data_IF_206588347711
#
_entry.id   IF_206588347711
#
_cell.length_a   1.000
_cell.length_b   1.000
_cell.length_c   1.000
_cell.angle_alpha   90.00
_cell.angle_beta   90.00
_cell.angle_gamma   90.00
#
_symmetry.space_group_name_H-M   'P 1'
#
loop_
_entity.id
_entity.type
_entity.pdbx_description
1 polymer ?
#
# COMPACT_ATOMS: atom_id res chain seq x y z
N UNK A 1 14.18 11.88 35.12
CA UNK A 1 12.15 12.88 34.55
C UNK A 1 12.52 13.36 33.08
N UNK A 2 11.29 13.03 32.90
CA UNK A 2 10.95 13.15 31.41
C UNK A 2 10.52 14.88 31.35
N UNK A 3 11.85 15.56 30.91
CA UNK A 3 10.82 17.64 30.59
C UNK A 3 10.10 17.43 29.07
N UNK A 4 9.42 18.33 29.31
CA UNK A 4 8.72 18.44 28.09
C UNK A 4 8.99 18.29 27.13
N UNK A 5 10.09 18.36 26.51
CA UNK A 5 11.20 18.46 25.44
C UNK A 5 11.08 16.28 25.28
N UNK A 6 10.88 15.70 25.51
CA UNK A 6 9.93 14.26 25.55
C UNK A 6 8.76 14.29 24.89
N UNK A 7 7.98 15.42 25.48
CA UNK A 7 6.56 15.37 24.68
C UNK A 7 6.47 16.01 23.51
N UNK A 8 7.57 17.17 23.15
CA UNK A 8 7.67 17.52 21.55
C UNK A 8 8.24 16.64 20.82
N UNK A 9 9.41 15.77 21.12
CA UNK A 9 9.41 14.83 20.45
C UNK A 9 8.68 13.51 19.71
N UNK A 10 7.90 13.44 21.00
CA UNK A 10 6.20 12.49 20.92
C UNK A 10 5.19 13.49 19.43
N UNK A 11 5.18 14.73 19.64
CA UNK A 11 4.32 15.33 18.87
C UNK A 11 4.69 15.56 17.59
N UNK A 12 6.44 15.73 17.22
CA UNK A 12 6.85 15.30 15.99
C UNK A 12 7.13 14.26 15.67
N UNK A 13 7.01 13.55 16.09
CA UNK A 13 7.19 11.87 15.53
C UNK A 13 5.45 11.21 14.98
N UNK A 14 4.23 11.76 16.19
CA UNK A 14 3.30 11.72 15.91
C UNK A 14 2.28 12.90 14.24
N UNK A 15 2.61 13.50 14.62
CA UNK A 15 2.21 14.76 13.15
C UNK A 15 3.14 14.18 12.27
N UNK A 16 4.76 13.44 12.11
CA UNK A 16 5.12 13.33 11.13
C UNK A 16 4.21 11.60 10.73
N UNK A 17 4.05 11.11 11.49
CA UNK A 17 3.20 9.85 11.69
C UNK A 17 1.44 10.41 10.88
N UNK A 18 0.82 11.25 10.97
CA UNK A 18 -0.38 11.83 10.41
C UNK A 18 -0.06 12.17 8.93
N UNK A 19 0.69 13.13 8.98
CA UNK A 19 1.17 13.42 7.34
C UNK A 19 1.52 12.31 6.29
N UNK A 20 2.41 11.42 6.86
CA UNK A 20 2.17 10.06 5.98
C UNK A 20 1.26 9.31 6.15
N UNK A 21 -0.20 9.30 7.22
CA UNK A 21 -1.33 8.71 6.79
C UNK A 21 -2.04 9.50 5.84
N UNK A 22 -2.00 10.65 6.06
CA UNK A 22 -3.09 11.16 5.03
C UNK A 22 -2.58 11.10 3.85
N UNK A 23 -0.95 10.32 3.05
CA UNK A 23 -0.63 10.84 2.35
C UNK A 23 -1.14 9.20 1.81
N UNK A 24 -0.74 8.34 2.96
CA UNK A 24 -1.51 6.93 2.34
C UNK A 24 -2.91 6.97 2.03
N UNK A 25 -3.70 7.46 2.70
CA UNK A 25 -4.96 7.57 2.37
C UNK A 25 -5.93 8.29 1.21
N UNK A 26 -4.64 9.25 1.03
CA UNK A 26 -5.13 10.13 -0.40
C UNK A 26 -5.24 9.00 -1.75
N UNK A 27 -6.44 9.42 -2.47
CA UNK A 27 -6.95 8.68 -3.60
C UNK A 27 -5.60 8.97 -5.02
N UNK A 28 -6.11 8.15 -5.18
CA UNK A 28 -4.61 7.77 -6.24
C UNK A 28 -4.89 9.06 -7.51
N UNK A 29 -3.99 9.78 -7.79
CA UNK A 29 -4.09 9.92 -9.13
C UNK A 29 -3.89 9.05 -10.18
N UNK A 30 -4.54 9.13 -11.60
CA UNK A 30 -4.74 8.26 -12.69
C UNK A 30 -2.75 7.76 -12.70
N UNK A 31 -2.26 6.79 -12.61
CA UNK A 31 -0.84 6.15 -13.18
C UNK A 31 -1.42 6.46 -14.67
N UNK A 32 -0.54 7.62 -15.14
CA UNK A 32 0.21 7.59 -16.64
C UNK A 32 0.67 6.31 -16.80
N UNK A 33 0.19 5.35 -18.26
CA UNK A 33 1.02 4.25 -18.57
C UNK A 33 2.68 4.55 -18.97
N UNK A 34 3.50 3.27 -18.41
CA UNK A 34 4.70 3.74 -19.27
C UNK A 34 4.93 3.99 -20.45
N UNK A 35 5.76 5.29 -21.07
CA UNK A 35 5.26 5.48 -22.55
C UNK A 35 6.56 4.95 -23.04
N UNK A 36 6.27 3.76 -24.13
CA UNK A 36 7.01 2.59 -24.61
C UNK A 36 7.79 4.03 -25.13
N UNK A 37 9.38 3.15 -24.70
CA UNK A 37 10.97 4.11 -25.17
C UNK A 37 10.97 3.57 -27.02
N UNK A 38 10.61 4.71 -27.10
CA UNK A 38 10.34 4.59 -29.28
C UNK A 38 11.70 3.92 -29.92
N UNK A 39 12.28 2.46 -30.07
CA UNK A 39 13.06 2.19 -30.10
C UNK A 39 13.30 2.31 -31.81
N UNK A 40 14.08 3.09 -32.37
CA UNK A 40 14.67 3.76 -33.45
C UNK A 40 15.51 2.50 -34.42
N UNK A 41 14.24 1.70 -34.63
CA UNK A 41 15.45 0.61 -36.01
C UNK A 41 15.95 1.34 -37.16
N UNK A 42 17.14 1.81 -36.91
CA UNK A 42 17.77 1.84 -38.13
C UNK A 42 18.60 0.85 -39.21
N UNK A 43 18.36 0.65 -40.36
CA UNK A 43 18.51 -1.08 -40.96
C UNK A 43 20.35 -0.72 -41.45
N UNK A 44 20.82 -1.80 -41.00
CA UNK A 44 21.74 -2.27 -42.13
C UNK A 44 22.65 -1.48 -43.13
N UNK A 45 23.93 -1.45 -42.52
CA UNK A 45 25.28 -1.68 -43.55
C UNK A 45 26.45 -2.38 -43.27
N UNK A 46 26.73 -2.86 -44.70
CA UNK A 46 27.52 -4.29 -44.53
C UNK A 46 28.81 -3.53 -44.38
N UNK A 47 30.20 -4.42 -43.59
CA UNK A 47 31.25 -5.10 -44.01
C UNK A 47 31.54 -6.28 -42.93
N UNK A 48 32.35 -7.01 -43.91
CA UNK A 48 32.58 -8.40 -42.86
C UNK A 48 34.38 -8.15 -42.99
N UNK A 49 35.00 -8.93 -42.24
CA UNK A 49 36.07 -9.85 -41.56
C UNK A 49 35.95 -10.25 -39.99
N UNK A 50 35.85 -11.56 -40.20
CA UNK A 50 36.95 -12.91 -40.94
C UNK A 50 38.16 -12.95 -39.74
N UNK A 51 37.82 -14.16 -38.61
CA UNK A 51 38.44 -14.83 -38.21
C UNK A 51 40.14 -15.16 -37.41
N UNK A 52 40.58 -15.71 -36.63
CA UNK A 52 40.22 -16.90 -36.36
C UNK A 52 39.96 -17.46 -35.22
N UNK A 53 39.64 -18.65 -34.69
CA UNK A 53 40.14 -19.41 -33.38
C UNK A 53 41.10 -20.44 -33.58
N UNK A 54 41.69 -21.21 -32.39
CA UNK A 54 40.93 -22.42 -32.32
C UNK A 54 40.98 -22.78 -30.85
N UNK A 55 39.97 -23.75 -30.63
CA UNK A 55 40.47 -24.19 -28.81
C UNK A 55 39.64 -25.35 -28.47
N UNK A 56 40.06 -27.01 -29.65
CA UNK A 56 39.34 -27.83 -29.03
C UNK A 56 40.35 -28.78 -28.13
N UNK A 57 40.44 -30.17 -27.42
CA UNK A 57 38.93 -30.85 -27.54
C UNK A 57 38.07 -30.29 -25.99
N UNK A 58 37.29 -31.31 -25.59
CA UNK A 58 36.82 -32.97 -25.76
C UNK A 58 35.31 -32.84 -24.67
N UNK A 59 34.86 -33.57 -25.13
CA UNK A 59 33.91 -34.75 -25.37
C UNK A 59 33.66 -35.79 -24.17
N UNK A 60 32.83 -37.05 -24.80
CA UNK A 60 32.31 -37.92 -23.66
C UNK A 60 31.54 -37.84 -22.37
N UNK A 61 30.21 -37.93 -22.40
CA UNK A 61 29.11 -38.38 -23.40
C UNK A 61 27.29 -38.60 -22.71
N UNK A 62 26.84 -39.26 -23.83
CA UNK A 62 25.54 -39.30 -23.84
C UNK A 62 25.11 -41.07 -23.65
N UNK A 63 23.99 -41.56 -23.65
CA UNK A 63 22.43 -40.87 -24.19
C UNK A 63 21.57 -42.11 -23.25
N UNK A 64 20.15 -41.61 -23.03
CA UNK A 64 19.01 -42.33 -23.10
C UNK A 64 17.75 -41.88 -22.75
N UNK A 65 16.53 -41.96 -23.26
CA UNK A 65 16.31 -42.58 -24.37
C UNK A 65 14.98 -42.56 -24.61
N UNK A 66 14.60 -42.48 -25.68
CA UNK A 66 12.94 -43.08 -26.34
C UNK A 66 11.40 -42.85 -26.08
N UNK A 67 10.90 -41.75 -26.51
CA UNK A 67 9.50 -42.49 -27.34
C UNK A 67 8.78 -43.03 -26.25
N UNK A 68 7.15 -43.51 -26.90
CA UNK A 68 6.80 -43.31 -28.20
C UNK A 68 5.52 -42.70 -28.69
N UNK A 69 4.91 -42.71 -29.44
CA UNK A 69 3.93 -42.25 -30.77
C UNK A 69 2.90 -42.73 -31.69
N UNK A 70 1.53 -43.15 -30.94
CA UNK A 70 0.42 -43.71 -31.99
C UNK A 70 -0.66 -42.18 -32.26
N UNK A 71 -1.46 -42.06 -32.83
CA UNK A 71 -1.67 -42.90 -34.75
C UNK A 71 -2.49 -43.81 -34.07
N UNK A 72 -4.02 -43.44 -33.91
CA UNK A 72 -4.82 -44.45 -34.88
C UNK A 72 -6.28 -43.53 -35.45
N UNK A 73 -6.92 -44.24 -35.77
CA UNK A 73 -7.01 -43.72 -37.47
C UNK A 73 -8.48 -43.78 -37.84
N UNK A 74 -8.83 -43.17 -38.50
CA UNK A 74 -9.33 -42.87 -40.12
C UNK A 74 -11.45 -42.32 -40.37
N UNK A 75 -12.10 -42.08 -40.43
CA UNK A 75 -13.00 -41.86 -40.78
C UNK A 75 -13.67 -42.53 -42.36
N UNK A 76 -15.38 -42.54 -42.18
CA UNK A 76 -15.70 -41.83 -43.28
C UNK A 76 -17.04 -40.96 -43.37
N UNK A 77 -17.61 -40.21 -44.17
CA UNK A 77 -18.59 -40.06 -43.91
C UNK A 77 -19.15 -38.67 -44.64
N UNK A 78 -19.72 -39.09 -45.97
CA UNK A 78 -19.95 -37.58 -47.08
C UNK A 78 -21.54 -36.78 -46.49
N UNK A 79 -21.56 -35.91 -46.19
CA UNK A 79 -21.90 -34.65 -47.98
C UNK A 79 -22.39 -34.85 -48.63
N UNK A 80 -23.33 -34.16 -49.38
CA UNK A 80 -23.13 -32.31 -49.40
C UNK A 80 -24.16 -31.96 -49.30
N UNK A 81 -24.31 -30.09 -49.33
CA UNK A 81 -24.34 -29.11 -50.56
C UNK A 81 -24.43 -27.30 -50.38
N UNK A 82 -23.94 -27.33 -51.58
CA UNK A 82 -23.99 -25.72 -51.70
C UNK A 82 -24.91 -24.64 -51.77
N UNK A 83 -24.28 -23.08 -52.55
CA UNK A 83 -25.22 -22.26 -52.00
C UNK A 83 -24.52 -20.98 -51.54
N UNK A 84 -23.53 -20.28 -51.75
CA UNK A 84 -24.01 -18.77 -52.56
C UNK A 84 -25.05 -18.42 -52.13
N UNK A 85 -25.32 -16.69 -51.93
CA UNK A 85 -24.35 -15.79 -52.26
C UNK A 85 -24.61 -14.67 -51.18
N UNK A 86 -23.65 -13.50 -50.77
CA UNK A 86 -23.64 -12.40 -51.63
C UNK A 86 -22.67 -11.35 -50.64
N UNK A 87 -21.57 -10.57 -51.55
CA UNK A 87 -21.40 -9.69 -50.67
C UNK A 87 -21.28 -8.24 -50.63
N UNK A 88 -21.30 -7.81 -49.67
CA UNK A 88 -21.60 -6.04 -49.18
C UNK A 88 -20.28 -5.69 -48.68
N UNK A 89 -19.27 -5.00 -48.91
CA UNK A 89 -18.48 -4.66 -48.28
C UNK A 89 -19.18 -2.86 -47.88
N UNK A 90 -19.07 -2.52 -46.93
CA UNK A 90 -18.87 -1.04 -46.59
C UNK A 90 -17.81 -0.79 -45.30
N UNK A 91 -17.40 0.19 -45.12
CA UNK A 91 -16.17 0.55 -43.71
C UNK A 91 -17.06 1.91 -43.06
N UNK A 92 -16.23 1.91 -41.95
CA UNK A 92 -16.57 3.71 -41.14
C UNK A 92 -17.27 3.50 -39.85
N UNK A 93 -17.42 3.38 -38.55
CA UNK A 93 -17.21 4.23 -37.46
C UNK A 93 -16.38 3.91 -36.44
N UNK A 94 -15.20 4.10 -36.27
CA UNK A 94 -14.41 4.51 -35.06
C UNK A 94 -14.67 5.79 -34.20
N UNK A 95 -15.66 5.41 -33.32
CA UNK A 95 -16.21 6.94 -33.48
C UNK A 95 -17.06 6.84 -31.79
N UNK A 96 -17.00 5.34 -30.72
CA UNK A 96 -17.91 5.94 -29.81
C UNK A 96 -16.66 5.69 -28.33
N UNK A 97 -16.69 7.18 -27.52
CA UNK A 97 -15.54 6.47 -26.10
C UNK A 97 -16.23 5.93 -25.56
N UNK A 98 -15.99 4.87 -24.95
CA UNK A 98 -16.91 3.79 -24.27
C UNK A 98 -16.58 4.44 -22.93
N UNK A 99 -18.32 4.86 -22.27
CA UNK A 99 -18.38 4.99 -21.31
C UNK A 99 -17.82 4.54 -19.80
N UNK A 100 -17.07 3.49 -19.78
CA UNK A 100 -17.23 2.29 -18.83
C UNK A 100 -15.96 2.33 -18.27
N UNK A 101 -15.48 3.28 -17.46
CA UNK A 101 -14.70 3.70 -15.97
C UNK A 101 -16.09 3.20 -15.16
N UNK A 102 -16.60 2.07 -15.29
CA UNK A 102 -17.35 1.55 -14.27
C UNK A 102 -16.43 1.53 -13.13
N UNK A 103 -16.97 3.02 -12.26
CA UNK A 103 -16.30 2.62 -10.63
C UNK A 103 -16.60 1.79 -10.01
N UNK A 104 -15.06 1.10 -9.59
CA UNK A 104 -14.98 -0.10 -8.86
C UNK A 104 -15.51 -0.61 -7.56
N UNK A 105 -16.92 -0.97 -7.51
CA UNK A 105 -17.54 -1.27 -6.28
C UNK A 105 -16.26 -1.29 -5.19
N UNK A 106 -15.92 -1.01 -4.40
CA UNK A 106 -15.41 -0.98 -3.28
C UNK A 106 -15.99 -2.31 -1.99
N UNK A 107 -15.15 -3.30 -2.27
CA UNK A 107 -15.67 -4.65 -1.21
C UNK A 107 -15.43 -4.26 -0.41
N UNK A 108 -16.69 -4.42 0.88
CA UNK A 108 -16.57 -4.80 2.01
C UNK A 108 -15.40 -4.63 2.93
N UNK A 109 -14.52 -5.77 2.22
CA UNK A 109 -12.83 -5.55 2.78
C UNK A 109 -11.97 -3.80 2.28
N UNK A 110 -12.45 -3.40 1.54
CA UNK A 110 -11.83 -2.24 1.03
C UNK A 110 -12.45 -1.21 1.88
N UNK A 111 -13.56 -1.21 2.02
CA UNK A 111 -14.75 0.07 2.86
C UNK A 111 -14.20 -0.07 4.60
N UNK A 112 -14.01 -1.39 4.92
CA UNK A 112 -13.48 -1.54 6.36
C UNK A 112 -12.22 -0.99 6.51
N UNK A 113 -10.92 -2.02 5.34
CA UNK A 113 -10.12 -1.12 5.86
C UNK A 113 -10.12 0.73 5.69
N UNK A 114 -10.39 0.99 4.94
CA UNK A 114 -10.92 2.43 4.46
C UNK A 114 -11.10 3.13 5.99
N UNK A 115 -12.03 2.83 6.45
CA UNK A 115 -12.93 3.00 7.42
C UNK A 115 -12.07 2.81 8.60
N UNK A 116 -10.82 1.72 8.99
CA UNK A 116 -10.19 1.83 9.86
C UNK A 116 -9.05 2.93 9.88
N UNK A 117 -8.31 3.27 8.59
CA UNK A 117 -7.77 4.24 7.72
C UNK A 117 -7.87 5.52 8.44
N UNK A 118 -9.32 5.79 8.22
CA UNK A 118 -10.03 6.94 8.55
C UNK A 118 -9.94 7.44 10.28
N UNK A 119 -10.16 6.54 11.04
CA UNK A 119 -10.69 5.89 12.19
C UNK A 119 -9.14 6.40 13.06
N UNK A 120 -7.53 5.85 12.25
CA UNK A 120 -6.13 6.11 13.03
C UNK A 120 -5.80 7.33 12.63
N UNK A 121 -6.15 8.20 11.48
CA UNK A 121 -5.98 9.38 10.94
C UNK A 121 -6.60 10.31 11.90
N UNK A 122 -8.17 10.45 11.99
CA UNK A 122 -8.69 11.36 13.02
C UNK A 122 -8.49 10.79 14.68
N UNK A 123 -7.93 9.63 14.91
CA UNK A 123 -7.25 9.59 16.36
C UNK A 123 -6.00 10.23 16.52
N UNK A 124 -5.08 9.55 15.79
CA UNK A 124 -3.87 10.55 15.56
C UNK A 124 -3.50 12.16 15.57
N UNK A 125 -4.47 12.84 14.73
CA UNK A 125 -4.79 13.74 14.11
C UNK A 125 -5.26 14.42 15.97
N UNK A 126 -6.41 13.88 16.85
CA UNK A 126 -6.86 14.23 18.22
C UNK A 126 -6.10 14.34 18.75
N UNK A 127 -4.92 12.97 19.28
CA UNK A 127 -3.73 12.73 20.12
C UNK A 127 -2.50 13.88 20.10
N UNK A 128 -2.19 14.61 18.57
CA UNK A 128 -1.65 15.40 18.79
C UNK A 128 -2.06 17.10 18.93
N UNK A 129 -3.24 17.47 19.10
CA UNK A 129 -4.47 18.10 19.13
C UNK A 129 -3.99 17.83 20.79
N UNK A 130 -4.59 17.24 21.57
CA UNK A 130 -4.48 17.16 22.96
C UNK A 130 -3.29 16.77 23.47
N UNK A 131 -2.04 16.41 23.30
CA UNK A 131 -0.49 16.93 23.50
C UNK A 131 -0.21 18.23 23.47
N UNK A 132 -0.32 19.36 22.46
CA UNK A 132 0.00 20.21 21.91
C UNK A 132 -0.87 21.28 22.73
N UNK A 133 -2.62 21.22 23.00
CA UNK A 133 -3.28 22.09 23.44
C UNK A 133 -3.69 21.94 25.16
N UNK A 134 -3.70 20.70 25.26
CA UNK A 134 -4.16 20.46 26.91
C UNK A 134 -3.09 19.48 27.88
N UNK A 135 -2.13 19.04 27.16
CA UNK A 135 -0.91 17.96 27.61
C UNK A 135 0.48 19.00 27.81
N UNK A 136 0.70 19.52 26.84
CA UNK A 136 2.32 20.48 26.67
C UNK A 136 1.95 21.47 28.22
N UNK A 137 0.83 22.49 28.15
CA UNK A 137 0.85 23.60 29.32
C UNK A 137 1.52 22.66 30.66
N UNK A 138 0.57 21.57 30.75
CA UNK A 138 0.77 21.13 32.26
C UNK A 138 2.19 19.98 32.43
N UNK A 139 2.59 19.81 31.48
CA UNK A 139 4.03 19.40 31.57
C UNK A 139 5.30 20.32 32.06
N UNK A 140 4.83 21.47 31.60
CA UNK A 140 5.76 22.62 31.90
C UNK A 140 5.90 22.85 33.30
N UNK A 141 4.94 22.18 34.42
CA UNK A 141 4.59 22.49 35.95
C UNK A 141 5.07 20.93 36.37
N UNK A 142 4.47 20.09 35.80
CA UNK A 142 4.82 18.46 36.35
C UNK A 142 5.50 17.63 35.31
N UNK A 143 6.38 17.43 35.44
CA UNK A 143 7.25 16.13 34.38
C UNK A 143 6.67 15.20 34.61
N UNK A 144 6.32 14.05 33.51
CA UNK A 144 5.42 13.19 33.37
C UNK A 144 6.25 12.30 32.33
N UNK A 145 6.52 11.40 33.09
CA UNK A 145 6.93 9.95 32.20
C UNK A 145 6.37 9.46 31.21
N UNK A 146 7.31 9.95 29.97
CA UNK A 146 6.50 9.53 28.73
C UNK A 146 7.87 8.25 27.63
N UNK A 147 7.44 8.21 26.59
CA UNK A 147 7.95 6.95 25.79
C UNK A 147 7.87 7.20 24.46
N UNK A 148 8.63 8.41 24.30
CA UNK A 148 9.11 8.74 22.84
C UNK A 148 9.27 7.55 21.64
N UNK A 149 9.69 6.26 22.20
CA UNK A 149 10.36 5.12 21.51
C UNK A 149 8.80 4.74 20.61
N UNK A 150 7.70 5.23 21.50
CA UNK A 150 6.27 4.14 20.51
C UNK A 150 6.20 5.03 19.99
N UNK A 151 6.32 6.64 20.47
CA UNK A 151 5.93 7.33 18.92
C UNK A 151 6.65 7.50 17.81
N UNK A 152 7.69 6.84 18.02
CA UNK A 152 9.34 6.43 16.79
C UNK A 152 8.55 5.46 16.08
N UNK A 153 8.07 4.39 17.04
CA UNK A 153 7.87 2.90 16.33
C UNK A 153 6.37 3.49 15.31
N UNK A 154 5.31 4.11 15.65
CA UNK A 154 4.48 3.98 15.31
C UNK A 154 4.20 4.71 14.25
N UNK A 155 5.36 5.56 13.97
CA UNK A 155 5.81 6.95 12.71
C UNK A 155 6.35 5.94 11.95
N UNK A 156 7.28 5.09 12.52
CA UNK A 156 8.01 3.82 11.48
C UNK A 156 6.57 3.24 10.56
N UNK A 157 5.90 2.56 11.36
CA UNK A 157 4.84 1.49 11.18
C UNK A 157 4.41 2.53 9.51
N UNK A 158 3.75 3.60 9.68
CA UNK A 158 2.84 4.52 9.08
C UNK A 158 3.36 4.68 7.99
N UNK A 159 5.38 4.83 7.59
CA UNK A 159 5.89 5.26 6.82
C UNK A 159 6.39 3.78 5.53
N UNK A 160 6.31 2.48 7.02
CA UNK A 160 6.05 1.66 6.01
C UNK A 160 5.43 1.16 5.13
N UNK A 161 3.83 1.37 5.66
CA UNK A 161 2.64 1.78 5.01
C UNK A 161 2.13 2.41 3.86
N UNK A 162 2.59 3.65 3.88
CA UNK A 162 2.67 4.35 2.77
C UNK A 162 3.88 4.24 1.47
N UNK A 163 4.41 3.36 2.03
CA UNK A 163 5.69 2.82 0.97
C UNK A 163 4.21 1.64 0.26
N UNK A 164 3.67 0.39 1.25
CA UNK A 164 3.05 -0.70 0.52
C UNK A 164 1.97 -0.24 0.57
N UNK A 165 0.95 0.39 -0.45
CA UNK A 165 -0.29 0.83 -0.97
C UNK A 165 -1.24 0.20 -0.76
N UNK A 166 -0.99 -1.17 -0.70
CA UNK A 166 -2.57 -2.66 -0.81
C UNK A 166 -1.96 -3.90 -0.91
N UNK A 167 -3.00 -4.65 -0.49
CA UNK A 167 -3.10 -5.87 0.12
C UNK A 167 -2.49 -6.16 1.24
N UNK A 168 -2.31 -7.66 1.66
CA UNK A 168 -2.46 -8.07 2.97
C UNK A 168 -1.16 -7.70 3.64
N UNK A 169 -0.32 -6.57 2.81
CA UNK A 169 1.02 -6.46 3.72
C UNK A 169 0.99 -5.08 4.42
N UNK A 170 -0.05 -3.78 3.94
CA UNK A 170 -0.82 -2.77 4.15
C UNK A 170 -1.64 -3.18 5.47
N UNK A 171 -2.60 -4.26 5.27
CA UNK A 171 -3.50 -4.40 6.23
C UNK A 171 -2.50 -4.62 7.36
N UNK A 172 -1.94 -5.40 7.60
CA UNK A 172 -0.71 -5.79 9.03
C UNK A 172 0.00 -4.57 9.14
N UNK A 173 0.14 -3.42 8.64
CA UNK A 173 0.89 -2.23 8.90
C UNK A 173 0.13 -1.70 9.83
N UNK A 174 -1.15 -1.62 9.13
CA UNK A 174 -2.45 -0.61 9.62
C UNK A 174 -3.09 -1.32 10.81
N UNK A 175 -2.97 -2.85 11.01
CA UNK A 175 -3.17 -3.72 12.34
C UNK A 175 -2.71 -2.80 13.56
N UNK A 176 -0.97 -3.10 13.05
CA UNK A 176 0.11 -2.59 13.53
C UNK A 176 -0.15 -1.75 14.31
N UNK A 177 0.05 -0.23 13.30
CA UNK A 177 -0.06 0.84 13.52
C UNK A 177 -1.45 1.77 14.87
N UNK A 178 -2.71 0.50 14.15
CA UNK A 178 -3.78 0.60 15.44
C UNK A 178 -3.28 0.10 16.54
N UNK A 179 -2.77 -0.99 17.08
CA UNK A 179 -2.36 -1.34 18.59
C UNK A 179 -1.03 -0.48 19.33
N UNK A 180 -0.16 0.30 17.64
CA UNK A 180 0.54 1.32 18.54
C UNK A 180 0.13 2.21 19.07
N UNK A 181 -0.79 2.70 18.50
CA UNK A 181 -1.33 4.20 19.07
C UNK A 181 -2.24 3.85 19.68
N UNK A 182 -3.28 2.92 20.04
CA UNK A 182 -3.68 2.51 21.64
C UNK A 182 -2.74 2.32 22.62
N UNK A 183 -1.44 1.92 22.62
CA UNK A 183 -0.44 1.61 23.29
C UNK A 183 0.10 2.89 24.19
N UNK A 184 0.06 3.83 22.97
CA UNK A 184 1.21 5.07 23.37
C UNK A 184 -0.66 6.16 23.96
N UNK A 185 -1.89 5.62 23.31
CA UNK A 185 -2.76 6.53 24.49
C UNK A 185 -3.36 5.76 25.68
N UNK A 186 -2.75 4.37 25.97
CA UNK A 186 -3.82 3.49 27.28
C UNK A 186 -1.84 3.99 28.30
N UNK A 187 -0.74 4.26 27.68
CA UNK A 187 -0.10 4.57 28.27
C UNK A 187 0.34 6.38 28.98
N UNK A 188 -0.16 6.59 28.57
CA UNK A 188 -0.71 8.47 28.64
C UNK A 188 -1.67 8.36 29.56
N UNK A 189 -2.88 7.90 29.65
CA UNK A 189 -3.89 7.85 30.33
C UNK A 189 -3.68 7.23 31.88
N UNK A 190 -2.68 6.15 31.93
CA UNK A 190 -1.90 5.70 32.73
C UNK A 190 -0.77 6.52 33.93
N UNK A 191 0.05 7.04 32.81
CA UNK A 191 1.09 7.88 33.18
C UNK A 191 0.06 8.99 34.27
N UNK A 192 -1.03 9.86 33.29
CA UNK A 192 -1.76 10.93 34.19
C UNK A 192 -3.07 10.49 35.20
N UNK A 193 -2.66 8.77 35.60
CA UNK A 193 -3.82 8.16 36.22
C UNK A 193 -2.85 8.76 37.93
N UNK A 194 -1.68 8.85 37.78
CA UNK A 194 -0.85 8.63 38.80
C UNK A 194 -0.84 10.55 40.13
N UNK A 195 -1.46 11.88 39.06
CA UNK A 195 -1.84 12.66 39.06
C UNK A 195 -3.08 13.33 39.60
N UNK A 196 -3.73 13.24 40.55
CA UNK A 196 -5.12 13.49 41.10
C UNK A 196 -5.30 14.94 40.73
N UNK A 197 -5.01 15.69 40.37
CA UNK A 197 -5.01 17.03 40.34
C UNK A 197 -6.22 17.55 38.80
N UNK A 198 -7.40 18.02 39.68
CA UNK A 198 -8.69 18.66 38.23
C UNK A 198 -8.10 19.33 36.85
N UNK A 199 -6.80 19.97 36.75
CA UNK A 199 -6.24 20.13 35.70
C UNK A 199 -5.85 18.66 34.87
N UNK A 200 -5.77 17.65 35.03
CA UNK A 200 -5.99 16.38 34.54
C UNK A 200 -6.98 15.95 33.72
N UNK A 201 -8.11 16.07 34.68
CA UNK A 201 -9.70 15.63 33.97
C UNK A 201 -9.92 15.44 32.72
N UNK A 202 -10.04 16.99 32.36
CA UNK A 202 -9.93 17.19 30.73
C UNK A 202 -8.91 16.46 29.88
N UNK A 203 -7.48 16.36 30.16
CA UNK A 203 -6.88 15.22 28.91
C UNK A 203 -6.98 14.18 29.23
N UNK A 204 -7.41 13.42 30.71
CA UNK A 204 -7.77 12.14 30.60
C UNK A 204 -9.32 11.60 30.00
N UNK A 205 -10.33 12.62 30.02
CA UNK A 205 -11.68 12.93 29.36
C UNK A 205 -11.19 12.34 28.01
N UNK A 206 -10.48 13.21 27.30
CA UNK A 206 -10.14 13.48 25.54
C UNK A 206 -9.09 12.49 25.44
N UNK A 207 -8.25 11.53 25.99
CA UNK A 207 -7.40 10.81 25.54
C UNK A 207 -8.86 9.24 25.47
N UNK A 208 -9.30 9.28 26.84
CA UNK A 208 -10.15 8.09 26.81
C UNK A 208 -11.15 8.01 25.03
N UNK A 209 -12.12 9.26 24.98
CA UNK A 209 -12.51 9.56 23.81
C UNK A 209 -11.72 8.92 22.65
N UNK A 210 -10.79 9.19 22.62
CA UNK A 210 -9.89 9.46 21.07
C UNK A 210 -9.40 7.47 21.19
N UNK A 211 -9.44 7.05 22.50
CA UNK A 211 -9.09 5.29 22.71
C UNK A 211 -10.75 4.90 22.20
N UNK A 212 -11.70 5.22 23.07
CA UNK A 212 -12.99 4.99 22.44
C UNK A 212 -13.33 4.83 20.40
N UNK A 213 -13.10 6.16 20.25
CA UNK A 213 -13.09 5.96 18.85
C UNK A 213 -12.29 5.54 17.93
N UNK A 214 -10.78 4.85 18.43
CA UNK A 214 -9.98 3.98 17.51
C UNK A 214 -10.41 2.57 18.20
N UNK A 215 -11.26 1.97 18.91
CA UNK A 215 -11.64 0.72 19.11
C UNK A 215 -13.03 0.55 18.91
N UNK A 216 -14.30 1.41 18.40
CA UNK A 216 -14.92 1.24 17.15
C UNK A 216 -14.99 0.37 16.27
N UNK A 217 -15.61 -0.56 15.68
CA UNK A 217 -15.83 -1.75 15.08
C UNK A 217 -16.31 -0.91 13.72
#
# INVERSE_FOLDING_TARGET
MAHPAALLVCIEHQAGALRTLQAAAAPHPPRRPPQPCHTQTFSASRSSTAWPSPGEETEVSEPGGAQELEEDRKSPGRSPKDVEESGYLSPLCPGEPKPERLARRETLREMALRSKMSRLVEATSRLVQVEQTLLLPLLQQHPLPLHPKDSIEFRNICSHMALQREGQKFERDLDEAHQCLKIIIEKLICSLAVFPSDSYIPVRSALRQILQNLLAI
#
